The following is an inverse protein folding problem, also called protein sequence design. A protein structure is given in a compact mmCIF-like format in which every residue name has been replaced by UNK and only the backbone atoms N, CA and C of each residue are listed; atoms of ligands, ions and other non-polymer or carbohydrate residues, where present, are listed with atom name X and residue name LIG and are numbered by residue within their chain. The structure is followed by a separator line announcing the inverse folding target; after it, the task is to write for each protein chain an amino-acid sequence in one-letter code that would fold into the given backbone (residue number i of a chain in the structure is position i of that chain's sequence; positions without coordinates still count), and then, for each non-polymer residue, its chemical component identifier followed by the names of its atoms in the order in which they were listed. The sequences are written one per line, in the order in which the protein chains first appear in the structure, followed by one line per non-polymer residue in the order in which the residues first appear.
data_IF_608153786076
#
_entry.id   IF_608153786076
#
_cell.length_a   1.000
_cell.length_b   1.000
_cell.length_c   1.000
_cell.angle_alpha   90.00
_cell.angle_beta   90.00
_cell.angle_gamma   90.00
#
_symmetry.space_group_name_H-M   'P 1'
#
loop_
_entity.id
_entity.type
_entity.pdbx_description
1 polymer ?
#
# COMPACT_ATOMS: atom_id res chain seq x y z
N UNK A 1 -4.15 -6.64 2.15
CA UNK A 1 -2.68 -7.05 2.22
C UNK A 1 -2.68 -7.90 0.80
N UNK A 2 -1.75 -6.85 0.28
CA UNK A 2 -1.28 -7.80 -1.21
C UNK A 2 0.66 -7.97 -1.36
N UNK A 3 1.11 -8.96 -1.88
CA UNK A 3 2.30 -9.66 -2.12
C UNK A 3 2.58 -9.09 -3.34
N UNK A 4 3.28 -8.33 -4.10
CA UNK A 4 3.53 -8.30 -5.18
C UNK A 4 5.21 -8.24 -5.34
N UNK A 5 5.74 -8.74 -6.68
CA UNK A 5 6.67 -9.20 -6.87
C UNK A 5 7.63 -8.45 -8.10
N UNK A 6 8.23 -7.70 -8.12
CA UNK A 6 8.88 -6.75 -9.28
C UNK A 6 10.43 -7.37 -9.42
N UNK A 7 11.05 -6.74 -10.30
CA UNK A 7 12.61 -6.99 -10.52
C UNK A 7 13.16 -6.20 -9.15
N UNK A 8 14.35 -6.28 -9.15
CA UNK A 8 14.96 -5.41 -7.79
C UNK A 8 14.85 -3.65 -8.54
N UNK A 9 14.51 -2.97 -7.56
CA UNK A 9 14.72 -1.19 -8.01
C UNK A 9 15.16 -1.18 -6.60
N UNK A 10 15.36 0.70 -7.62
CA UNK A 10 15.87 1.89 -6.24
C UNK A 10 14.99 2.14 -5.10
N UNK A 11 15.35 2.53 -4.02
CA UNK A 11 14.24 3.04 -3.25
C UNK A 11 13.14 4.52 -2.74
N UNK A 12 14.79 5.27 -3.21
CA UNK A 12 14.74 6.93 -3.89
C UNK A 12 14.19 6.69 -4.99
N UNK A 13 14.21 6.18 -6.24
CA UNK A 13 13.23 6.19 -7.44
C UNK A 13 11.88 5.83 -7.17
N UNK A 14 11.69 4.93 -6.12
CA UNK A 14 10.32 4.75 -5.91
C UNK A 14 9.71 5.78 -4.88
N UNK A 15 10.27 6.22 -4.18
CA UNK A 15 9.56 7.15 -3.45
C UNK A 15 9.68 8.66 -4.19
N UNK A 16 10.38 8.92 -5.24
CA UNK A 16 10.05 9.98 -5.94
C UNK A 16 9.27 9.84 -7.13
N UNK A 17 9.07 8.60 -7.70
CA UNK A 17 8.00 8.33 -8.78
C UNK A 17 6.39 8.09 -7.92
N UNK A 18 6.31 7.56 -6.99
CA UNK A 18 5.42 7.54 -6.11
C UNK A 18 4.78 9.26 -5.67
N UNK A 19 5.81 9.65 -5.25
CA UNK A 19 5.26 10.99 -4.90
C UNK A 19 4.38 11.68 -6.62
N UNK A 20 5.27 11.60 -7.39
CA UNK A 20 5.15 12.18 -8.88
C UNK A 20 3.26 11.21 -9.23
N UNK A 21 3.16 10.30 -9.03
CA UNK A 21 1.83 9.66 -9.20
C UNK A 21 0.93 9.98 -8.26
N UNK A 22 1.21 10.12 -7.22
CA UNK A 22 -0.23 10.64 -6.04
C UNK A 22 0.30 12.15 -5.47
N UNK A 23 0.12 13.22 -6.46
CA UNK A 23 0.63 14.77 -5.99
C UNK A 23 -0.32 15.38 -4.74
N UNK A 24 -1.65 15.03 -4.64
CA UNK A 24 -2.65 15.08 -3.69
C UNK A 24 -2.70 14.02 -2.20
N UNK A 25 -1.72 13.01 -2.54
CA UNK A 25 -1.14 12.33 -1.01
C UNK A 25 0.58 12.73 -0.76
N UNK A 26 -0.14 12.29 0.74
CA UNK A 26 1.25 12.27 1.25
C UNK A 26 1.85 11.07 1.63
N UNK A 27 3.57 11.32 0.57
CA UNK A 27 3.93 10.25 0.46
C UNK A 27 5.19 10.06 1.42
N UNK A 28 5.33 9.42 2.42
CA UNK A 28 6.84 9.43 3.54
C UNK A 28 6.49 8.16 4.18
N UNK A 29 7.87 8.48 4.29
CA UNK A 29 8.86 7.13 5.30
C UNK A 29 8.84 7.28 6.25
N UNK A 30 7.91 6.51 7.14
CA UNK A 30 7.56 5.91 8.71
C UNK A 30 8.71 5.03 8.96
N UNK A 31 9.88 4.77 10.06
CA UNK A 31 10.02 3.24 10.47
C UNK A 31 10.74 2.53 9.59
N UNK A 32 10.97 2.80 8.35
CA UNK A 32 11.51 2.20 7.45
C UNK A 32 10.41 2.12 6.06
N UNK A 33 9.17 1.87 6.62
CA UNK A 33 8.09 1.55 5.95
C UNK A 33 7.75 2.53 4.55
N UNK A 34 7.46 2.79 3.56
CA UNK A 34 7.13 3.59 2.59
C UNK A 34 5.02 4.00 3.28
N UNK A 35 4.95 4.96 3.44
CA UNK A 35 3.21 4.93 3.52
C UNK A 35 2.99 6.11 2.36
N UNK A 36 1.42 5.65 1.57
CA UNK A 36 0.88 6.41 1.20
C UNK A 36 -0.79 6.63 1.97
N UNK A 37 -0.55 8.19 1.70
CA UNK A 37 -1.62 8.57 2.67
C UNK A 37 -3.03 9.39 2.09
N UNK A 38 -3.84 9.65 2.03
CA UNK A 38 -4.70 10.73 1.54
C UNK A 38 -4.36 12.18 2.58
N UNK A 39 -4.44 13.49 2.34
CA UNK A 39 -4.28 14.72 2.56
C UNK A 39 -5.60 15.03 4.01
N UNK A 40 -6.64 14.37 3.79
CA UNK A 40 -7.33 14.44 4.67
C UNK A 40 -7.86 13.39 6.22
N UNK A 41 -6.67 12.98 6.85
CA UNK A 41 -6.46 12.04 7.92
C UNK A 41 -7.94 11.44 8.19
N UNK A 42 -8.15 10.52 7.21
CA UNK A 42 -9.15 8.94 7.96
C UNK A 42 -8.25 7.97 7.82
N UNK A 43 -8.71 7.23 8.76
CA UNK A 43 -8.61 6.25 9.31
C UNK A 43 -8.26 5.24 8.25
N UNK A 44 -9.28 5.14 7.02
CA UNK A 44 -8.82 3.78 6.33
C UNK A 44 -8.54 5.11 4.19
N UNK A 45 -7.80 6.13 4.81
CA UNK A 45 -6.39 6.66 3.70
C UNK A 45 -5.17 6.33 3.93
N UNK A 46 -4.73 5.53 4.04
CA UNK A 46 -3.48 5.18 4.55
C UNK A 46 -3.02 3.64 4.01
N UNK A 47 -2.06 3.26 3.53
CA UNK A 47 -1.66 1.74 2.68
C UNK A 47 -0.31 2.23 3.12
N UNK A 48 0.28 1.20 4.10
CA UNK A 48 1.93 1.22 3.97
C UNK A 48 2.61 0.26 2.56
N UNK A 49 3.56 0.68 2.66
CA UNK A 49 4.08 -0.12 1.65
C UNK A 49 6.00 -0.74 1.90
N UNK A 50 5.52 -2.30 2.53
CA UNK A 50 6.71 -3.13 2.94
C UNK A 50 7.56 -3.19 1.57
N UNK A 51 9.08 -2.62 1.82
CA UNK A 51 9.42 -3.09 0.71
C UNK A 51 11.06 -3.72 0.93
N UNK A 52 11.38 -4.58 0.05
CA UNK A 52 12.10 -5.31 0.06
C UNK A 52 13.05 -4.78 -1.13
N UNK A 53 13.85 -3.77 -1.51
CA UNK A 53 13.88 -3.53 -2.83
C UNK A 53 15.27 -4.48 -3.47
N UNK A 54 16.24 -5.22 -2.90
CA UNK A 54 16.87 -6.13 -3.07
C UNK A 54 16.26 -7.49 -3.88
N UNK A 55 15.14 -7.71 -3.52
CA UNK A 55 14.51 -8.97 -3.46
C UNK A 55 13.27 -8.39 -4.49
N UNK A 56 13.18 -6.85 -5.26
CA UNK A 56 11.88 -7.18 -5.63
C UNK A 56 10.43 -6.80 -5.33
N UNK A 57 10.54 -7.24 -4.10
CA UNK A 57 9.21 -7.63 -3.00
C UNK A 57 8.97 -6.09 -2.77
N UNK A 58 7.22 -5.78 -3.01
CA UNK A 58 6.55 -4.67 -2.03
C UNK A 58 5.54 -5.82 -1.30
N UNK A 59 4.81 -5.14 -0.30
CA UNK A 59 3.92 -5.73 0.29
C UNK A 59 3.13 -4.56 0.93
N UNK A 60 2.09 -4.42 0.68
CA UNK A 60 0.91 -3.32 1.14
C UNK A 60 0.36 -3.91 2.21
N UNK A 61 -0.13 -3.29 3.49
CA UNK A 61 -0.60 -3.29 4.29
C UNK A 61 -1.69 -2.11 4.22
N UNK A 62 -2.95 -2.29 5.07
CA UNK A 62 -3.55 -1.29 5.17
C UNK A 62 -4.26 -1.32 6.47
N UNK A 63 -5.37 -0.42 7.14
CA UNK A 63 -6.31 -0.82 8.26
C UNK A 63 -7.21 -1.86 8.18
N UNK A 64 -7.87 -2.57 6.95
CA UNK A 64 -8.40 -3.13 7.26
C UNK A 64 -7.77 -4.44 7.61
N UNK A 65 -6.27 -4.71 6.69
CA UNK A 65 -5.41 -6.13 7.74
C UNK A 65 -5.74 -6.01 9.57
N UNK A 66 -5.78 -5.18 9.73
CA UNK A 66 -6.06 -4.72 11.31
C UNK A 66 -7.26 -4.71 12.22
N UNK A 67 -8.20 -4.98 11.03
CA UNK A 67 -9.45 -4.63 11.56
C UNK A 67 -9.55 -5.64 12.41
N UNK A 68 -9.59 -6.85 12.70
CA UNK A 68 -10.20 -8.19 13.24
C UNK A 68 -9.32 -7.40 14.71
N UNK A 69 -7.46 -7.33 14.87
CA UNK A 69 -7.53 -6.78 15.88
C UNK A 69 -8.22 -5.94 16.52
N UNK A 70 -8.68 -4.59 15.68
CA UNK A 70 -9.35 -3.60 16.27
C UNK A 70 -10.37 -3.92 16.95
N UNK A 71 -11.69 -5.03 16.22
CA UNK A 71 -12.32 -5.56 16.68
C UNK A 71 -12.29 -6.06 18.24
N UNK A 72 -11.36 -6.40 18.13
CA UNK A 72 -11.03 -7.22 19.56
C UNK A 72 -10.88 -6.33 20.76
N UNK A 73 -10.13 -5.32 20.20
CA UNK A 73 -9.68 -4.34 21.18
C UNK A 73 -10.21 -3.03 21.06
N UNK A 74 -11.27 -2.45 20.50
CA UNK A 74 -11.81 -1.70 20.21
C UNK A 74 -13.40 -1.61 19.42
N UNK A 75 -14.75 -2.41 19.53
CA UNK A 75 -15.38 -2.84 18.29
C UNK A 75 -16.39 -1.95 17.59
N UNK A 76 -16.16 -0.29 18.34
CA UNK A 76 -16.56 0.58 17.80
C UNK A 76 -15.58 0.96 16.45
N UNK A 77 -14.13 0.87 16.67
CA UNK A 77 -13.42 1.07 15.40
C UNK A 77 -13.13 0.05 14.33
N UNK A 78 -13.05 -1.29 15.46
CA UNK A 78 -13.52 -2.33 14.08
C UNK A 78 -14.66 -2.28 13.08
N UNK A 79 -15.81 -1.95 13.89
CA UNK A 79 -17.16 -1.87 12.79
C UNK A 79 -16.57 -0.59 11.74
N UNK A 80 -16.21 0.70 12.30
CA UNK A 80 -15.87 1.54 11.54
C UNK A 80 -14.65 1.22 10.41
N UNK A 81 -13.63 0.54 10.45
CA UNK A 81 -12.74 0.19 9.68
C UNK A 81 -13.68 -0.64 8.39
N UNK A 82 -14.52 -1.81 8.89
CA UNK A 82 -14.97 -2.63 8.27
C UNK A 82 -16.20 -1.89 7.53
N UNK A 83 -16.88 -1.05 7.96
CA UNK A 83 -17.75 -0.27 7.06
C UNK A 83 -16.92 0.54 5.97
N UNK A 84 -15.87 0.84 6.25
CA UNK A 84 -15.08 1.87 4.86
C UNK A 84 -14.22 0.13 4.45
N UNK A 85 -14.21 -0.58 4.25
CA UNK A 85 -13.22 -1.48 3.88
C UNK A 85 -13.13 -1.35 1.94
N UNK A 86 -14.59 -1.17 1.48
CA UNK A 86 -13.84 -1.13 0.07
C UNK A 86 -13.39 0.50 -0.62
N UNK A 87 -13.27 1.41 0.56
CA UNK A 87 -12.69 2.60 0.18
C UNK A 87 -11.22 2.26 0.65
N UNK A 88 -10.76 1.42 1.28
CA UNK A 88 -9.53 1.38 1.56
C UNK A 88 -9.01 0.08 0.88
N UNK A 89 -10.14 -0.78 0.48
CA UNK A 89 -9.51 -1.22 -0.32
C UNK A 89 -9.23 -0.73 -1.92
N UNK A 90 -10.06 0.07 -2.76
CA UNK A 90 -9.79 1.25 -3.90
C UNK A 90 -8.30 1.48 -3.43
N UNK A 91 -8.31 2.41 -2.64
CA UNK A 91 -6.61 2.98 -2.39
C UNK A 91 -6.42 1.85 -2.47
N UNK A 92 -6.14 0.83 -1.71
CA UNK A 92 -4.61 -0.40 -1.70
C UNK A 92 -4.52 -0.77 -2.88
N UNK A 93 -5.81 -0.62 -4.06
CA UNK A 93 -5.81 -1.12 -5.77
C UNK A 93 -5.29 -0.28 -6.69
N UNK A 94 -5.74 0.96 -6.17
CA UNK A 94 -5.28 2.25 -6.92
C UNK A 94 -3.57 2.67 -6.57
N UNK A 95 -3.04 2.36 -5.62
CA UNK A 95 -1.22 1.90 -5.28
C UNK A 95 -0.57 1.05 -6.17
N UNK A 96 -1.56 -0.28 -6.04
CA UNK A 96 -0.98 -1.25 -6.38
C UNK A 96 -0.95 -1.10 -8.32
N UNK A 97 -1.95 -0.36 -8.46
CA UNK A 97 -1.96 -0.29 -9.81
C UNK A 97 -0.92 0.16 -10.18
N UNK A 98 -0.32 2.02 -9.65
CA UNK A 98 0.64 2.42 -9.79
C UNK A 98 1.58 2.06 -9.85
N UNK A 99 1.83 0.79 -8.85
CA UNK A 99 3.39 0.50 -8.47
C UNK A 99 3.44 -0.45 -9.59
N UNK A 100 2.74 -0.85 -10.69
CA UNK A 100 2.39 -2.10 -11.61
C UNK A 100 3.26 -1.02 -12.95
N UNK A 101 2.87 0.22 -12.81
CA UNK A 101 3.18 1.24 -13.69
C UNK A 101 4.39 1.62 -14.08
N UNK A 102 5.08 2.21 -12.06
CA UNK A 102 6.45 2.97 -11.61
C UNK A 102 7.48 1.15 -11.94
N UNK A 103 7.05 -0.17 -11.76
CA UNK A 103 8.15 -0.86 -11.74
C UNK A 103 7.84 -1.76 -12.89
N UNK A 104 8.93 -2.46 -12.77
CA UNK A 104 8.85 -3.74 -13.98
C UNK A 104 8.18 -4.89 -13.27
N UNK A 105 6.90 -5.29 -13.89
CA UNK A 105 6.34 -7.16 -12.71
C UNK A 105 7.46 -7.81 -13.40
N UNK A 106 7.69 -8.80 -12.73
CA UNK A 106 8.22 -9.70 -13.20
C UNK A 106 7.41 -10.18 -13.90
N UNK A 107 7.36 -10.84 -15.25
CA UNK A 107 5.87 -11.42 -16.10
C UNK A 107 5.92 -12.67 -15.49
N UNK A 108 4.46 -13.41 -15.40
CA UNK A 108 4.19 -14.58 -15.22
C UNK A 108 4.46 -15.01 -16.50
N UNK A 109 5.95 -16.06 -16.86
CA UNK A 109 5.53 -16.68 -17.92
C UNK A 109 4.31 -17.89 -17.55
N UNK A 110 3.36 -17.35 -18.18
CA UNK A 110 2.10 -18.61 -18.14
C UNK A 110 3.16 -20.06 -18.93
N UNK A 111 3.36 -20.82 -18.81
CA UNK A 111 4.03 -22.01 -18.89
C UNK A 111 2.55 -22.65 -19.73
N UNK A 112 2.38 -22.20 -20.90
CA UNK A 112 1.56 -22.95 -21.84
C UNK A 112 1.99 -24.56 -21.88
#
# INVERSE_FOLDING_TARGET
MQNLQFKPFDKDELTVKLKEAFPEYKVQTTFGTLQVRKSGFTITGNVALKTTPEAGIIRTQSNLDMALIFLLVSLPIGIYIYMKAEKTKALENEVVAKLKEILEPVSYQATA
#
